data_IF_338265558721
#
_entry.id   IF_338265558721
#
_cell.length_a   1.000
_cell.length_b   1.000
_cell.length_c   1.000
_cell.angle_alpha   90.00
_cell.angle_beta   90.00
_cell.angle_gamma   90.00
#
_symmetry.space_group_name_H-M   'P 1'
#
loop_
_entity.id
_entity.type
_entity.pdbx_description
1 polymer ?
#
# COMPACT_ATOMS: atom_id res chain seq x y z
N UNK A 1 4.58 -16.72 -20.88
CA UNK A 1 4.35 -16.13 -19.56
C UNK A 1 5.59 -15.29 -19.71
N UNK A 2 5.17 -13.40 -19.56
CA UNK A 2 6.52 -12.48 -18.88
C UNK A 2 6.00 -12.77 -17.49
N UNK A 3 7.66 -12.47 -16.47
CA UNK A 3 7.11 -12.26 -15.10
C UNK A 3 6.40 -10.99 -15.67
N UNK A 4 5.44 -10.77 -14.09
CA UNK A 4 5.21 -8.51 -13.99
C UNK A 4 6.38 -8.41 -13.54
N UNK A 5 6.66 -7.23 -14.18
CA UNK A 5 7.94 -6.63 -13.68
C UNK A 5 7.61 -5.18 -12.81
N UNK A 6 7.37 -5.35 -11.75
CA UNK A 6 7.39 -4.37 -10.97
C UNK A 6 8.88 -3.22 -11.17
N UNK A 7 8.62 -2.57 -11.95
CA UNK A 7 9.52 -2.26 -12.52
C UNK A 7 9.94 -0.34 -12.50
N UNK A 8 9.69 -0.24 -10.74
CA UNK A 8 9.90 1.16 -10.08
C UNK A 8 10.70 0.47 -8.97
N UNK A 9 11.91 0.60 -8.48
CA UNK A 9 12.84 0.79 -7.24
C UNK A 9 12.32 2.49 -6.82
N UNK A 10 11.72 2.23 -5.60
CA UNK A 10 11.39 3.61 -4.74
C UNK A 10 12.85 4.90 -4.75
N UNK A 11 12.86 5.58 -5.58
CA UNK A 11 13.88 6.63 -5.06
C UNK A 11 14.13 6.97 -3.41
N UNK A 12 15.11 6.54 -2.56
CA UNK A 12 15.32 6.85 -1.58
C UNK A 12 14.73 8.25 -1.32
N UNK A 13 13.45 8.22 0.10
CA UNK A 13 12.51 9.13 0.30
C UNK A 13 11.31 8.77 -0.01
N UNK A 14 10.48 7.99 -0.20
CA UNK A 14 9.79 7.74 -0.04
C UNK A 14 8.80 7.63 1.29
N UNK A 15 7.80 8.39 1.90
CA UNK A 15 7.09 8.30 2.61
C UNK A 15 5.66 7.75 2.60
N UNK A 16 5.68 6.34 3.27
CA UNK A 16 4.63 5.46 3.15
C UNK A 16 3.62 6.06 1.78
N UNK A 17 3.82 5.50 1.10
CA UNK A 17 2.75 5.86 -0.73
C UNK A 17 1.45 5.31 -0.80
N UNK A 18 0.34 5.34 -0.66
CA UNK A 18 -0.62 4.56 -0.86
C UNK A 18 -1.23 4.50 -2.07
N UNK A 19 -1.09 3.37 -2.61
CA UNK A 19 -1.59 3.42 -4.27
C UNK A 19 -2.78 2.64 -4.60
N UNK A 20 -4.08 3.81 -4.64
CA UNK A 20 -5.43 2.33 -4.66
C UNK A 20 -5.69 2.87 -6.33
N UNK A 21 -6.27 1.79 -7.22
CA UNK A 21 -6.40 1.44 -8.52
C UNK A 21 -7.93 1.13 -8.56
N UNK A 22 -8.67 1.63 -8.85
CA UNK A 22 -10.25 1.96 -9.69
C UNK A 22 -10.35 1.25 -11.03
N UNK A 23 -11.02 0.13 -11.24
CA UNK A 23 -11.66 -0.77 -12.06
C UNK A 23 -13.07 -0.27 -12.73
N UNK A 24 -13.00 0.48 -13.43
CA UNK A 24 -14.78 0.91 -14.27
C UNK A 24 -15.41 -0.32 -14.28
N UNK A 25 -15.88 -1.54 -13.58
CA UNK A 25 -17.25 -2.56 -14.29
C UNK A 25 -18.48 -1.58 -15.08
N UNK A 26 -17.73 -2.02 -16.15
CA UNK A 26 -19.10 -2.23 -17.52
C UNK A 26 -19.87 -3.77 -16.94
N UNK A 27 -21.32 -3.46 -16.87
CA UNK A 27 -22.01 -4.76 -16.56
C UNK A 27 -22.76 -4.92 -18.29
N UNK A 28 -22.69 -6.18 -18.00
CA UNK A 28 -22.98 -6.86 -19.19
C UNK A 28 -22.04 -8.59 -19.60
N UNK A 29 -23.27 -9.53 -20.00
CA UNK A 29 -23.25 -10.31 -20.29
C UNK A 29 -22.36 -11.59 -19.94
N UNK A 30 -22.37 -13.07 -19.36
CA UNK A 30 -21.66 -13.93 -19.17
C UNK A 30 -20.88 -14.25 -20.38
N UNK A 31 -19.53 -14.93 -19.53
CA UNK A 31 -18.76 -15.60 -20.43
C UNK A 31 -17.34 -14.88 -19.57
N UNK A 32 -16.47 -16.43 -19.01
CA UNK A 32 -15.30 -16.28 -18.11
C UNK A 32 -14.35 -15.30 -19.15
N UNK A 33 -13.92 -14.41 -18.22
CA UNK A 33 -12.85 -12.80 -18.47
C UNK A 33 -11.55 -13.42 -19.18
N UNK A 34 -11.51 -12.75 -20.54
CA UNK A 34 -9.97 -13.57 -20.96
C UNK A 34 -8.80 -12.27 -20.37
N UNK A 35 -8.00 -12.38 -19.94
CA UNK A 35 -6.80 -11.50 -19.97
C UNK A 35 -7.02 -10.17 -20.21
N UNK A 36 -7.48 -9.81 -21.57
CA UNK A 36 -8.27 -8.66 -21.80
C UNK A 36 -9.30 -7.66 -21.82
N UNK A 37 -9.77 -7.64 -20.63
CA UNK A 37 -10.97 -7.00 -20.09
C UNK A 37 -10.89 -6.22 -18.42
N UNK A 38 -10.11 -6.06 -18.85
CA UNK A 38 -9.55 -4.80 -17.41
C UNK A 38 -10.34 -3.56 -18.24
N UNK A 39 -11.15 -2.76 -17.92
CA UNK A 39 -11.24 -1.45 -18.06
C UNK A 39 -10.28 -0.39 -17.86
N UNK A 40 -10.50 0.77 -18.13
CA UNK A 40 -9.77 2.07 -17.90
C UNK A 40 -9.29 1.91 -16.81
N UNK A 41 -7.76 2.07 -16.03
CA UNK A 41 -7.62 2.05 -14.66
C UNK A 41 -7.39 3.46 -14.69
N UNK A 42 -8.36 3.90 -13.30
CA UNK A 42 -7.78 5.46 -12.65
C UNK A 42 -6.98 4.99 -11.40
N UNK A 43 -5.68 5.83 -11.23
CA UNK A 43 -4.82 5.53 -10.26
C UNK A 43 -4.77 6.63 -9.68
N UNK A 44 -4.51 6.30 -8.01
CA UNK A 44 -4.58 7.60 -7.18
C UNK A 44 -3.14 7.34 -6.45
N UNK A 45 -2.25 8.39 -6.29
CA UNK A 45 -1.09 8.30 -5.47
C UNK A 45 -1.27 9.08 -4.21
N UNK A 46 -1.23 8.91 -2.95
CA UNK A 46 -0.61 9.91 -2.34
C UNK A 46 0.74 9.50 -1.28
N UNK A 47 1.41 10.94 -0.88
CA UNK A 47 2.23 10.95 0.22
C UNK A 47 2.28 12.02 0.43
N UNK A 48 2.82 12.12 2.16
CA UNK A 48 3.36 12.73 2.83
C UNK A 48 4.29 14.24 2.85
N UNK A 49 5.14 13.50 1.70
CA UNK A 49 6.22 14.21 1.45
C UNK A 49 6.04 15.33 0.09
N UNK A 50 5.82 16.25 0.36
CA UNK A 50 5.80 17.33 -1.07
C UNK A 50 6.85 16.86 -1.89
N UNK A 51 7.82 16.52 -1.27
CA UNK A 51 9.22 16.22 -2.54
C UNK A 51 8.98 14.78 -3.27
N UNK A 52 8.28 13.65 -2.55
CA UNK A 52 7.78 12.66 -3.17
C UNK A 52 6.65 12.94 -3.62
N UNK A 53 5.79 13.80 -3.53
CA UNK A 53 4.58 13.70 -4.20
C UNK A 53 4.75 14.39 -5.38
N UNK A 54 6.03 15.34 -5.56
CA UNK A 54 6.79 15.79 -6.68
C UNK A 54 7.33 14.97 -7.81
N UNK A 55 7.76 13.99 -7.05
CA UNK A 55 8.67 12.80 -7.87
C UNK A 55 7.49 12.03 -8.90
N UNK A 56 6.40 11.15 -7.43
CA UNK A 56 5.34 10.83 -8.31
C UNK A 56 4.82 11.06 -9.45
N UNK A 57 4.41 12.71 -9.18
CA UNK A 57 3.63 13.28 -10.60
C UNK A 57 4.13 13.45 -12.02
N UNK A 58 5.72 12.93 -11.69
CA UNK A 58 6.61 12.77 -13.19
C UNK A 58 7.04 11.43 -13.39
N UNK A 59 6.15 10.63 -12.77
CA UNK A 59 6.07 9.33 -12.86
C UNK A 59 5.16 8.26 -12.81
N UNK A 60 3.90 8.69 -12.31
CA UNK A 60 2.69 8.58 -12.14
C UNK A 60 1.32 8.74 -13.56
N UNK A 61 1.11 8.16 -14.08
CA UNK A 61 -0.17 8.59 -14.82
C UNK A 61 -1.53 8.73 -14.32
N UNK A 62 -1.76 9.12 -13.61
CA UNK A 62 -3.08 9.37 -12.67
C UNK A 62 -3.23 10.85 -11.70
N UNK A 63 -3.64 10.79 -10.62
CA UNK A 63 -3.65 11.72 -9.66
C UNK A 63 -2.97 11.53 -8.45
N UNK A 64 -2.34 12.47 -8.03
CA UNK A 64 -1.41 12.76 -7.12
C UNK A 64 -1.36 13.58 -5.90
N UNK A 65 -1.81 13.05 -4.16
CA UNK A 65 -2.19 13.81 -3.67
C UNK A 65 -1.27 14.25 -2.37
N UNK A 66 -0.96 15.31 -1.86
CA UNK A 66 -0.37 15.33 -0.88
C UNK A 66 -0.96 15.74 0.73
N UNK A 67 -0.80 14.98 1.54
CA UNK A 67 -1.26 14.35 2.73
C UNK A 67 -1.14 13.19 3.71
N UNK A 68 -1.45 13.04 4.75
CA UNK A 68 -1.34 11.90 5.45
C UNK A 68 -2.46 10.59 5.43
N UNK A 69 -2.17 9.77 5.07
CA UNK A 69 -2.90 8.53 4.47
C UNK A 69 -3.90 9.08 3.61
N UNK A 70 -5.07 8.31 3.88
CA UNK A 70 -6.93 8.42 3.04
C UNK A 70 -6.89 10.05 3.72
N UNK A 71 -6.45 10.65 4.43
CA UNK A 71 -7.28 11.91 4.49
C UNK A 71 -6.28 12.92 3.16
N UNK A 72 -5.65 12.54 2.17
CA UNK A 72 -5.09 12.67 1.44
C UNK A 72 -5.86 12.87 -0.12
N UNK A 73 -6.97 11.48 0.08
CA UNK A 73 -7.33 10.97 -0.79
C UNK A 73 -9.17 11.95 -1.32
N UNK A 74 -9.42 12.29 -2.27
CA UNK A 74 -11.09 12.17 -2.32
C UNK A 74 -12.07 12.25 -2.34
N UNK A 75 -12.91 12.15 -1.26
CA UNK A 75 -14.16 11.49 -0.76
C UNK A 75 -14.72 10.72 -1.69
N UNK A 76 -14.81 10.95 -2.99
CA UNK A 76 -15.72 9.90 -4.28
C UNK A 76 -14.86 9.13 -4.48
N UNK A 77 -13.58 8.62 -3.69
CA UNK A 77 -13.25 7.26 -3.83
C UNK A 77 -13.64 6.13 -2.84
N UNK A 78 -14.24 7.08 -1.82
CA UNK A 78 -15.18 5.57 -0.38
C UNK A 78 -15.64 4.97 -0.66
N UNK A 79 -15.44 3.75 -0.81
CA UNK A 79 -16.10 2.62 -0.88
C UNK A 79 -15.94 1.87 -2.17
N UNK A 80 -15.15 2.59 -3.45
CA UNK A 80 -14.94 2.55 -4.72
C UNK A 80 -13.44 2.07 -4.81
N UNK A 81 -12.39 1.65 -4.45
CA UNK A 81 -10.86 0.93 -4.59
C UNK A 81 -11.14 -0.17 -4.58
N UNK A 82 -10.56 -0.52 -5.83
CA UNK A 82 -10.39 -2.49 -5.97
C UNK A 82 -9.45 -2.69 -5.17
N UNK A 83 -8.11 -1.85 -5.46
CA UNK A 83 -7.09 -2.23 -5.25
C UNK A 83 -6.21 -0.86 -4.39
N UNK A 84 -5.79 -1.51 -3.05
CA UNK A 84 -4.75 -0.26 -2.28
C UNK A 84 -3.60 -0.99 -1.68
N UNK A 85 -2.23 -0.61 -2.51
CA UNK A 85 -1.50 -0.52 -1.79
C UNK A 85 -0.77 0.55 -0.83
N UNK A 86 -0.26 0.27 -0.02
CA UNK A 86 0.69 1.00 1.05
C UNK A 86 2.62 0.11 1.84
N UNK A 87 2.74 1.52 1.44
CA UNK A 87 4.38 0.86 1.73
C UNK A 87 4.65 2.08 2.93
N UNK A 88 4.44 1.50 4.43
CA UNK A 88 4.75 2.27 5.63
C UNK A 88 5.66 2.04 6.27
N UNK A 89 6.15 2.82 6.98
CA UNK A 89 7.37 2.86 7.64
C UNK A 89 7.44 1.72 8.83
N UNK A 90 7.78 0.55 8.66
CA UNK A 90 7.98 -0.44 9.72
C UNK A 90 8.82 -0.82 9.96
N UNK A 91 9.79 -0.05 10.57
CA UNK A 91 10.76 -0.51 11.66
C UNK A 91 10.67 0.13 13.01
N UNK A 92 10.67 -0.80 13.56
CA UNK A 92 10.41 -0.19 15.35
C UNK A 92 11.42 0.75 15.64
N UNK A 93 11.15 1.38 16.24
CA UNK A 93 12.02 3.17 16.78
C UNK A 93 13.18 2.74 17.21
N UNK A 94 13.16 1.20 18.46
CA UNK A 94 14.20 1.28 18.80
C UNK A 94 15.23 0.40 17.91
N UNK A 95 14.80 -0.12 16.76
CA UNK A 95 15.60 -0.41 15.94
C UNK A 95 16.36 0.38 14.83
N UNK A 96 15.66 1.36 14.90
CA UNK A 96 16.26 2.41 13.34
C UNK A 96 17.44 2.74 13.76
N UNK A 97 17.98 2.88 14.84
CA UNK A 97 20.03 3.32 15.08
C UNK A 97 20.55 2.04 14.31
N UNK A 98 19.95 0.74 14.50
CA UNK A 98 20.64 -0.38 13.89
C UNK A 98 20.65 -0.17 12.60
N UNK A 99 20.35 0.60 11.86
CA UNK A 99 20.18 0.01 10.71
C UNK A 99 21.21 0.82 9.56
N UNK A 100 21.68 0.04 8.44
CA UNK A 100 23.14 1.01 7.80
C UNK A 100 23.29 2.41 7.68
N UNK A 101 24.47 2.74 7.68
CA UNK A 101 24.56 4.07 8.10
C UNK A 101 23.67 4.63 6.79
N UNK A 102 23.90 4.01 5.44
CA UNK A 102 23.02 4.97 4.46
C UNK A 102 21.63 4.61 4.38
N UNK A 103 21.10 3.82 5.01
CA UNK A 103 19.29 4.17 5.40
C UNK A 103 19.39 5.77 6.10
N UNK A 104 20.17 5.26 7.29
CA UNK A 104 19.75 6.29 8.43
C UNK A 104 20.32 7.78 7.95
N UNK A 105 21.13 7.74 6.93
CA UNK A 105 21.65 8.85 6.43
C UNK A 105 20.69 9.91 5.35
N UNK A 106 20.57 8.72 4.60
CA UNK A 106 19.56 9.32 3.23
C UNK A 106 17.98 9.41 3.54
N UNK A 107 17.69 8.38 4.19
CA UNK A 107 16.06 8.38 4.24
C UNK A 107 15.48 9.15 6.00
N UNK A 108 14.56 10.01 5.56
CA UNK A 108 14.16 10.42 6.67
C UNK A 108 13.71 9.76 7.96
N UNK A 109 13.70 10.02 9.24
CA UNK A 109 13.77 9.33 10.15
C UNK A 109 11.63 8.88 10.02
N UNK A 110 11.19 9.66 9.57
CA UNK A 110 9.48 9.39 9.60
C UNK A 110 9.34 7.93 8.72
N UNK A 111 10.17 8.09 7.70
CA UNK A 111 10.29 7.42 6.20
C UNK A 111 10.75 5.64 7.15
N UNK A 112 11.16 5.22 8.45
CA UNK A 112 11.69 4.44 8.77
C UNK A 112 10.70 3.99 9.75
N UNK A 113 11.07 4.79 10.81
CA UNK A 113 10.35 4.65 11.78
C UNK A 113 8.31 4.25 11.75
N UNK A 114 8.04 3.18 12.38
CA UNK A 114 6.85 2.61 12.15
C UNK A 114 6.11 2.25 13.53
N UNK A 115 7.06 3.12 14.64
CA UNK A 115 6.39 3.19 16.28
C UNK A 115 7.14 1.94 17.20
N UNK A 116 6.58 2.03 18.03
CA UNK A 116 7.19 1.02 19.25
C UNK A 116 7.57 -0.88 18.37
N UNK A 117 7.19 -0.97 17.89
CA UNK A 117 6.67 -2.10 17.47
C UNK A 117 6.83 -2.47 15.67
N UNK A 118 7.08 -0.87 15.41
CA UNK A 118 7.06 -1.45 13.79
C UNK A 118 5.47 -0.94 13.22
N UNK A 119 4.49 -1.08 13.97
CA UNK A 119 3.21 -1.43 12.98
C UNK A 119 2.01 -0.40 13.37
N UNK A 120 2.42 0.60 14.01
CA UNK A 120 1.47 2.01 14.26
C UNK A 120 0.78 2.06 12.96
N UNK A 121 1.44 2.42 11.55
CA UNK A 121 0.88 3.04 10.38
C UNK A 121 0.58 2.04 9.75
N UNK A 122 0.89 1.03 9.89
CA UNK A 122 -0.26 -0.26 9.37
C UNK A 122 -1.63 -0.20 9.83
N UNK A 123 -1.06 -0.50 11.15
CA UNK A 123 -2.71 -0.63 11.80
C UNK A 123 -3.65 0.57 11.49
N UNK A 124 -3.19 1.88 11.56
CA UNK A 124 -4.07 2.88 11.15
C UNK A 124 -4.48 2.71 9.29
N UNK A 125 -3.37 2.33 9.04
CA UNK A 125 -3.90 1.71 7.35
C UNK A 125 -4.95 0.71 7.16
N UNK A 126 -4.75 -0.35 7.89
CA UNK A 126 -5.80 -1.22 8.16
C UNK A 126 -6.94 -0.64 8.71
N UNK A 127 -7.08 -0.10 9.40
CA UNK A 127 -8.71 0.28 10.08
C UNK A 127 -9.16 1.50 9.58
N UNK A 128 -8.87 2.31 8.84
CA UNK A 128 -8.99 2.97 7.81
C UNK A 128 -9.61 2.27 6.24
N UNK A 129 -8.84 1.24 5.80
CA UNK A 129 -8.94 0.67 4.48
C UNK A 129 -10.40 -0.05 4.38
N UNK A 130 -11.15 -0.10 5.37
CA UNK A 130 -12.77 -0.80 5.06
C UNK A 130 -13.71 0.48 4.15
N UNK A 131 -13.40 1.42 4.99
CA UNK A 131 -14.25 2.79 4.25
C UNK A 131 -13.81 3.15 3.10
N UNK A 132 -12.52 2.82 2.47
CA UNK A 132 -12.43 3.04 0.98
C UNK A 132 -12.29 1.91 0.00
N UNK A 133 -11.91 0.60 0.27
CA UNK A 133 -12.44 -0.92 -0.40
C UNK A 133 -13.80 -0.86 -1.09
N UNK A 134 -13.76 -0.96 -2.01
CA UNK A 134 -15.05 -1.84 -2.36
C UNK A 134 -15.33 -3.17 -1.99
N UNK A 135 -16.33 -3.76 -2.16
CA UNK A 135 -16.13 -5.07 -2.17
C UNK A 135 -15.64 -6.02 -2.54
N UNK A 136 -15.45 -6.50 -1.76
CA UNK A 136 -14.08 -7.82 -2.63
C UNK A 136 -12.79 -6.86 -2.94
N UNK A 137 -12.36 -5.99 -2.41
CA UNK A 137 -11.65 -5.17 -2.78
C UNK A 137 -10.28 -5.38 -1.68
N UNK A 138 -8.84 -5.32 -2.41
CA UNK A 138 -7.91 -5.55 -1.09
C UNK A 138 -6.79 -4.26 -1.07
N UNK A 139 -6.71 -4.45 0.45
CA UNK A 139 -5.43 -4.38 0.62
C UNK A 139 -4.16 -4.91 1.02
N UNK A 140 -3.02 -4.03 0.09
CA UNK A 140 -1.72 -5.21 0.34
C UNK A 140 -0.95 -3.82 1.57
N UNK A 141 0.26 -4.51 2.30
CA UNK A 141 1.21 -3.91 2.55
C UNK A 141 2.08 -4.66 3.10
N UNK A 142 3.57 -4.90 2.85
CA UNK A 142 5.17 -5.22 2.90
C UNK A 142 4.54 -5.02 4.60
N UNK A 143 5.11 -5.72 5.16
CA UNK A 143 5.92 -6.40 6.57
C UNK A 143 7.34 -6.97 6.72
N UNK A 144 7.93 -7.11 7.96
CA UNK A 144 8.67 -8.19 8.42
C UNK A 144 8.08 -9.36 8.36
N UNK A 145 9.05 -10.36 8.29
CA UNK A 145 8.33 -12.16 8.43
C UNK A 145 8.07 -11.84 10.13
N UNK A 146 9.14 -11.45 11.23
CA UNK A 146 8.98 -11.20 12.74
C UNK A 146 7.22 -10.57 12.72
N UNK A 147 6.74 -9.70 12.22
CA UNK A 147 5.97 -8.29 12.14
C UNK A 147 4.70 -9.20 11.24
N UNK A 148 4.55 -10.40 10.75
CA UNK A 148 3.62 -10.71 9.76
C UNK A 148 3.02 -11.37 10.74
N UNK A 149 2.74 -11.82 12.11
CA UNK A 149 1.45 -12.64 12.44
C UNK A 149 0.69 -11.22 13.51
N UNK A 150 1.49 -10.17 13.85
CA UNK A 150 0.52 -9.12 14.69
C UNK A 150 0.08 -8.21 13.16
N UNK A 151 0.49 -8.00 12.06
CA UNK A 151 0.09 -7.30 11.05
C UNK A 151 -1.30 -8.15 10.13
N UNK A 152 -1.33 -9.46 10.24
CA UNK A 152 -2.22 -10.27 9.41
C UNK A 152 -3.51 -10.03 11.12
N UNK A 153 -3.20 -9.74 12.35
CA UNK A 153 -4.52 -10.15 13.19
C UNK A 153 -4.73 -8.21 13.15
N UNK A 154 -3.90 -7.15 12.79
CA UNK A 154 -4.39 -5.73 12.66
C UNK A 154 -5.43 -5.84 11.65
N UNK A 155 -5.07 -6.34 10.89
CA UNK A 155 -6.45 -6.44 9.14
C UNK A 155 -7.17 -7.48 9.90
N UNK A 156 -7.36 -8.64 10.63
CA UNK A 156 -8.38 -8.84 10.80
C UNK A 156 -9.72 -8.43 11.72
N UNK A 157 -8.88 -7.38 12.84
CA UNK A 157 -9.52 -6.69 14.13
C UNK A 157 -10.31 -5.42 13.47
N UNK A 158 -9.53 -5.48 12.16
CA UNK A 158 -10.21 -3.74 11.14
C UNK A 158 -11.47 -4.67 10.13
N UNK A 159 -11.84 -5.33 10.31
CA UNK A 159 -12.92 -6.58 9.43
C UNK A 159 -12.58 -6.88 7.98
N UNK A 160 -10.95 -7.06 8.24
CA UNK A 160 -10.62 -7.50 6.55
C UNK A 160 -10.48 -9.14 6.38
N UNK A 161 -10.59 -9.96 5.55
CA UNK A 161 -10.21 -11.01 5.36
C UNK A 161 -8.73 -11.53 5.25
N UNK A 162 -8.03 -11.39 6.44
CA UNK A 162 -6.40 -11.53 5.92
C UNK A 162 -5.97 -12.75 5.76
N UNK A 163 -4.59 -12.50 4.38
CA UNK A 163 -3.63 -13.28 4.50
C UNK A 163 -2.40 -13.03 4.38
N UNK A 164 -1.50 -13.68 3.86
CA UNK A 164 0.23 -13.46 4.01
C UNK A 164 0.68 -14.19 2.89
N UNK A 165 1.07 -13.34 1.91
CA UNK A 165 1.60 -14.11 0.56
C UNK A 165 3.64 -13.76 1.01
N UNK A 166 4.04 -14.81 0.52
CA UNK A 166 5.50 -14.94 1.01
C UNK A 166 5.85 -15.11 -0.18
N UNK A 167 7.14 -14.63 -0.47
CA UNK A 167 8.37 -14.18 -1.81
C UNK A 167 9.68 -14.68 -1.16
N UNK A 168 10.29 -16.22 -1.62
CA UNK A 168 11.48 -16.75 -1.03
C UNK A 168 12.76 -15.70 -1.52
N UNK A 169 11.96 -15.91 -3.32
CA UNK A 169 13.00 -14.66 -4.24
C UNK A 169 13.28 -13.69 -3.97
N UNK A 170 12.05 -12.64 -3.39
CA UNK A 170 12.51 -11.19 -3.21
C UNK A 170 12.50 -11.05 -2.03
N UNK A 171 12.46 -12.19 -0.99
CA UNK A 171 12.56 -11.86 0.52
C UNK A 171 11.70 -10.61 1.54
N UNK A 172 10.00 -10.88 0.64
CA UNK A 172 9.20 -10.38 0.98
C UNK A 172 7.84 -10.79 1.38
N UNK A 173 7.41 -10.05 2.51
CA UNK A 173 6.47 -10.25 3.28
C UNK A 173 5.02 -9.20 2.85
N UNK A 174 3.94 -9.87 2.27
CA UNK A 174 3.14 -9.27 2.14
C UNK A 174 1.28 -9.59 3.08
N UNK A 175 1.72 -8.93 3.40
CA UNK A 175 -0.47 -9.03 4.37
C UNK A 175 -1.31 -8.76 3.06
N UNK A 176 -2.34 -9.14 2.84
CA UNK A 176 -3.02 -8.84 1.73
C UNK A 176 -4.70 -8.83 2.69
N UNK A 177 -5.30 -7.88 2.68
CA UNK A 177 -6.63 -7.90 3.32
C UNK A 177 -7.60 -7.38 2.56
N UNK A 178 -8.77 -8.59 2.25
CA UNK A 178 -10.00 -8.08 1.55
C UNK A 178 -11.16 -8.01 2.22
N UNK A 179 -11.37 -6.60 1.37
CA UNK A 179 -13.19 -6.22 1.97
C UNK A 179 -14.27 -7.71 1.93
N UNK A 180 -14.83 -8.21 2.22
CA UNK A 180 -16.35 -9.03 2.40
C UNK A 180 -17.81 -8.45 1.84
#
# INVERSE_FOLDING_TARGET
GRPFSWGARPAAGSRGAAWGVHGGGAAGGGGAPGPAALGPVELHAADIDPAAVRCARRNVTGHVHTGDLFAALPDGLRGRVDVLAANVPYVPTGEVALLPAEAREHEPLTALDGGADGLDLLRRVALGAPDWLAPGGCLFVETSERQAPAAVEAFTRAGLTASLAESEELYAHVVIGTKP
#
